data_IF_727714909368
#
_entry.id   IF_727714909368
#
_cell.length_a   1.000
_cell.length_b   1.000
_cell.length_c   1.000
_cell.angle_alpha   90.00
_cell.angle_beta   90.00
_cell.angle_gamma   90.00
#
_symmetry.space_group_name_H-M   'P 1'
#
loop_
_entity.id
_entity.type
_entity.pdbx_description
1 polymer ?
#
# COMPACT_ATOMS: atom_id res chain seq x y z
N UNK A 1 5.86 1.40 11.08
CA UNK A 1 4.84 2.45 11.11
C UNK A 1 3.81 0.86 11.33
N UNK A 2 2.65 1.45 12.02
CA UNK A 2 1.79 0.26 11.80
C UNK A 2 1.47 -0.21 10.73
N UNK A 3 0.38 -1.89 10.41
CA UNK A 3 -0.71 -1.44 8.93
C UNK A 3 -1.68 -0.65 9.52
N UNK A 4 -2.65 -0.25 10.27
CA UNK A 4 -3.74 0.57 11.25
C UNK A 4 -3.09 1.94 10.46
N UNK A 5 -1.76 2.09 10.80
CA UNK A 5 -1.05 3.79 10.08
C UNK A 5 -1.44 3.54 9.05
N UNK A 6 -0.83 3.37 7.98
CA UNK A 6 -0.84 3.00 6.49
C UNK A 6 -2.18 3.31 6.05
N UNK A 7 -2.78 2.39 6.73
CA UNK A 7 -4.74 2.15 6.28
C UNK A 7 -5.11 3.73 6.22
N UNK A 8 -5.41 4.34 7.29
CA UNK A 8 -5.48 5.59 7.71
C UNK A 8 -5.27 6.48 6.75
N UNK A 9 -3.92 6.36 6.35
CA UNK A 9 -2.91 7.43 5.78
C UNK A 9 -3.52 7.22 4.63
N UNK A 10 -3.59 5.96 3.86
CA UNK A 10 -3.94 5.54 1.97
C UNK A 10 -5.53 5.60 2.08
N UNK A 11 -6.20 6.24 3.02
CA UNK A 11 -7.91 5.85 2.96
C UNK A 11 -8.26 6.72 1.43
N UNK A 12 -8.37 8.24 2.25
CA UNK A 12 -8.59 9.04 1.07
C UNK A 12 -8.22 9.37 -0.39
N UNK A 13 -6.78 8.76 -0.40
CA UNK A 13 -5.97 8.33 -2.04
C UNK A 13 -6.89 7.11 -2.31
N UNK A 14 -7.20 5.85 -1.82
CA UNK A 14 -7.90 4.80 -2.01
C UNK A 14 -9.03 5.37 -2.52
N UNK A 15 -9.78 5.70 -1.94
CA UNK A 15 -11.56 6.77 -2.14
C UNK A 15 -11.31 7.18 -3.69
N UNK A 16 -10.55 8.06 -3.41
CA UNK A 16 -10.27 8.86 -4.95
C UNK A 16 -9.87 8.26 -5.52
N UNK A 17 -8.73 7.19 -5.91
CA UNK A 17 -8.39 6.57 -6.99
C UNK A 17 -9.47 5.59 -7.43
N UNK A 18 -10.36 5.07 -6.65
CA UNK A 18 -11.53 3.90 -7.28
C UNK A 18 -12.52 4.73 -7.07
N UNK A 19 -13.14 6.31 -7.17
CA UNK A 19 -13.56 7.05 -7.77
C UNK A 19 -13.41 7.37 -9.50
N UNK A 20 -12.18 7.57 -9.31
CA UNK A 20 -11.93 8.15 -10.83
C UNK A 20 -11.38 6.91 -11.31
N UNK A 21 -11.00 5.41 -11.18
CA UNK A 21 -10.93 4.11 -11.78
C UNK A 21 -12.90 3.84 -12.25
N UNK A 22 -13.58 4.11 -11.37
CA UNK A 22 -14.91 3.39 -11.77
C UNK A 22 -16.22 4.08 -12.31
N UNK A 23 -15.92 5.55 -12.22
CA UNK A 23 -16.68 6.42 -12.74
C UNK A 23 -15.96 7.55 -13.70
N UNK A 24 -15.12 7.16 -14.39
CA UNK A 24 -14.51 8.13 -15.50
C UNK A 24 -14.68 7.38 -16.55
N UNK A 25 -14.12 7.79 -18.12
CA UNK A 25 -14.26 7.48 -19.49
C UNK A 25 -13.15 6.42 -19.32
N UNK A 26 -13.66 5.22 -20.17
CA UNK A 26 -12.44 4.43 -20.54
C UNK A 26 -11.41 5.22 -21.03
N UNK A 27 -9.70 5.00 -20.58
CA UNK A 27 -8.59 5.49 -21.01
C UNK A 27 -8.85 7.05 -21.01
N UNK A 28 -9.57 7.46 -20.12
CA UNK A 28 -9.20 9.44 -19.85
C UNK A 28 -7.94 9.37 -18.69
N UNK A 29 -7.70 10.43 -18.73
CA UNK A 29 -6.46 10.94 -17.87
C UNK A 29 -6.72 10.56 -16.40
N UNK A 30 -8.00 10.52 -16.28
CA UNK A 30 -8.21 10.30 -14.45
C UNK A 30 -8.15 9.15 -14.33
N UNK A 31 -8.66 7.90 -15.41
CA UNK A 31 -8.62 6.78 -15.10
C UNK A 31 -7.07 5.91 -15.02
N UNK A 32 -5.93 6.65 -15.91
CA UNK A 32 -4.91 6.43 -16.50
C UNK A 32 -4.04 6.31 -15.20
N UNK A 33 -4.63 8.01 -14.62
CA UNK A 33 -3.46 8.19 -12.92
C UNK A 33 -3.81 7.16 -12.01
N UNK A 34 -5.43 6.95 -11.69
CA UNK A 34 -5.96 5.46 -10.88
C UNK A 34 -5.09 4.26 -11.22
N UNK A 35 -4.76 3.85 -12.31
CA UNK A 35 -4.61 3.09 -12.34
C UNK A 35 -2.78 3.25 -12.40
N UNK A 36 -1.93 3.75 -12.42
CA UNK A 36 -0.79 4.57 -11.74
C UNK A 36 -0.69 4.43 -10.17
N UNK A 37 -1.38 4.93 -9.65
CA UNK A 37 -1.71 5.17 -8.27
C UNK A 37 -1.44 3.68 -7.83
N UNK A 38 -3.00 2.68 -7.82
CA UNK A 38 -2.97 2.10 -7.64
C UNK A 38 -1.89 0.80 -7.92
N UNK A 39 -1.00 0.84 -9.05
CA UNK A 39 0.31 0.28 -8.77
C UNK A 39 1.37 0.84 -7.83
N UNK A 40 1.46 2.11 -8.07
CA UNK A 40 2.09 2.78 -7.07
C UNK A 40 2.18 2.32 -5.15
N UNK A 41 0.68 2.19 -4.92
CA UNK A 41 0.48 1.96 -3.48
C UNK A 41 0.78 0.38 -3.28
N UNK A 42 0.38 -0.52 -4.69
CA UNK A 42 0.63 -2.24 -4.28
C UNK A 42 2.29 -2.15 -4.27
N UNK A 43 2.85 -1.29 -5.33
CA UNK A 43 4.04 -1.73 -4.72
C UNK A 43 5.19 -1.25 -3.33
N UNK A 44 4.16 -0.27 -2.43
CA UNK A 44 4.71 0.36 -1.40
C UNK A 44 4.23 -0.62 -0.56
N UNK A 45 2.93 -1.60 -0.78
CA UNK A 45 3.17 -2.24 0.42
C UNK A 45 3.50 -3.55 0.16
N UNK A 46 4.21 -4.00 -1.03
CA UNK A 46 5.21 -4.78 -0.99
C UNK A 46 6.05 -4.94 -0.30
N UNK A 47 6.70 -3.90 -0.69
CA UNK A 47 8.27 -3.13 0.14
C UNK A 47 8.51 -2.74 1.68
N UNK A 48 6.71 -2.80 2.36
CA UNK A 48 6.95 -2.13 3.60
C UNK A 48 6.06 -3.94 4.34
N UNK A 49 5.37 -4.98 3.60
CA UNK A 49 5.58 -6.10 3.90
C UNK A 49 6.49 -6.89 4.08
N UNK A 50 7.84 -6.61 2.97
CA UNK A 50 8.94 -7.49 3.44
C UNK A 50 9.76 -7.00 4.01
N UNK A 51 9.73 -5.68 4.38
CA UNK A 51 10.61 -4.74 5.84
C UNK A 51 9.82 -5.62 6.71
N UNK A 52 8.60 -5.35 7.27
CA UNK A 52 8.00 -5.70 8.29
C UNK A 52 8.71 -7.53 8.47
N UNK A 53 8.28 -8.21 7.69
CA UNK A 53 8.70 -9.19 7.92
C UNK A 53 10.19 -9.67 8.30
N UNK A 54 11.41 -9.13 7.59
CA UNK A 54 12.64 -9.22 8.61
C UNK A 54 12.73 -8.72 9.49
N UNK A 55 11.59 -7.43 9.82
CA UNK A 55 11.81 -6.88 11.47
C UNK A 55 11.37 -7.97 12.44
N UNK A 56 10.38 -8.36 12.02
CA UNK A 56 9.73 -9.94 12.83
C UNK A 56 10.64 -11.39 12.87
N UNK A 57 11.32 -11.60 11.90
CA UNK A 57 12.53 -12.38 11.82
C UNK A 57 13.76 -12.52 12.98
N UNK A 58 14.32 -11.16 12.53
CA UNK A 58 15.22 -10.55 13.29
C UNK A 58 14.33 -10.40 14.88
N UNK A 59 13.47 -10.16 15.16
CA UNK A 59 12.84 -10.63 16.59
C UNK A 59 12.55 -11.69 17.33
N UNK A 60 12.42 -12.55 16.65
CA UNK A 60 12.04 -13.86 17.01
C UNK A 60 13.49 -14.88 16.96
N UNK A 61 14.50 -14.04 16.12
CA UNK A 61 16.18 -14.48 16.41
C UNK A 61 16.60 -14.37 17.70
N UNK A 62 16.52 -12.80 18.65
CA UNK A 62 16.71 -12.39 19.80
C UNK A 62 16.08 -13.11 20.98
N UNK A 63 14.84 -13.23 20.81
CA UNK A 63 14.10 -14.22 21.39
C UNK A 63 14.98 -15.47 22.07
N UNK A 64 15.12 -16.31 20.48
CA UNK A 64 15.12 -17.53 21.29
C UNK A 64 16.75 -17.24 20.96
N UNK A 65 17.72 -16.41 21.28
CA UNK A 65 18.95 -16.58 21.91
C UNK A 65 19.17 -16.07 23.51
N UNK A 66 17.61 -15.56 23.65
CA UNK A 66 17.44 -15.25 25.31
C UNK A 66 17.04 -16.53 26.05
#
# INVERSE_FOLDING_TARGET
>A
MSIDSRCKEQQSVADQMFMDFKYTKPGSKEQVRALSTLSFLVGMWSDFLVNEEKRMSSALALEASS
#
